data_IF_590384534241
#
_entry.id   IF_590384534241
#
_cell.length_a   1.000
_cell.length_b   1.000
_cell.length_c   1.000
_cell.angle_alpha   90.00
_cell.angle_beta   90.00
_cell.angle_gamma   90.00
#
_symmetry.space_group_name_H-M   'P 1'
#
loop_
_entity.id
_entity.type
_entity.pdbx_description
1 polymer ?
#
# COMPACT_ATOMS: atom_id res chain seq x y z
N UNK A 1 -3.42 26.00 -5.05
CA UNK A 1 -3.49 25.26 -5.28
C UNK A 1 -3.25 24.61 -5.82
N UNK A 2 -3.64 25.23 -5.92
CA UNK A 2 -3.53 24.76 -6.42
C UNK A 2 -3.91 23.85 -6.67
N UNK A 3 -3.42 24.38 -6.50
CA UNK A 3 -3.88 23.66 -7.21
C UNK A 3 -3.21 23.00 -7.69
N UNK A 4 -2.61 23.18 -7.56
CA UNK A 4 -2.72 22.77 -8.26
C UNK A 4 -2.38 22.43 -8.42
N UNK A 5 -1.84 22.37 -7.78
CA UNK A 5 -2.18 21.60 -7.95
C UNK A 5 -2.07 21.09 -8.26
N UNK A 6 -2.55 21.21 -8.24
CA UNK A 6 -2.65 20.22 -8.55
C UNK A 6 -2.64 19.74 -8.96
N UNK A 7 -2.58 19.83 -9.06
CA UNK A 7 -2.89 19.26 -9.51
C UNK A 7 -3.09 18.72 -10.47
N UNK A 8 -2.60 18.93 -10.18
CA UNK A 8 -3.00 17.94 -11.09
C UNK A 8 -2.75 16.79 -10.68
N UNK A 9 -2.59 16.82 -10.47
CA UNK A 9 -1.98 15.42 -10.20
C UNK A 9 -3.80 14.95 -9.74
N UNK A 10 -4.49 14.91 -9.52
CA UNK A 10 -5.94 14.72 -9.59
C UNK A 10 -6.18 13.73 -10.47
N UNK A 11 -5.88 13.05 -11.26
CA UNK A 11 -6.22 12.15 -12.17
C UNK A 11 -5.59 10.98 -11.75
N UNK A 12 -4.17 11.04 -11.82
CA UNK A 12 -3.03 9.83 -11.17
C UNK A 12 -3.67 9.04 -10.59
N UNK A 13 -3.69 7.95 -11.15
CA UNK A 13 -4.49 6.50 -10.58
C UNK A 13 -2.90 6.16 -9.22
N UNK A 14 -4.06 5.86 -8.28
CA UNK A 14 -2.47 5.36 -7.34
C UNK A 14 -2.01 3.86 -7.37
N UNK A 15 -1.07 3.34 -7.67
CA UNK A 15 -0.82 2.18 -7.87
C UNK A 15 0.03 1.45 -6.50
N UNK A 16 -0.02 2.43 -5.74
CA UNK A 16 0.35 1.54 -4.08
C UNK A 16 -0.34 1.98 -3.18
N UNK A 17 0.07 0.96 -2.23
CA UNK A 17 -0.52 1.35 -1.24
C UNK A 17 0.50 1.57 0.04
N UNK A 18 -0.01 2.44 0.83
CA UNK A 18 0.96 2.92 2.33
C UNK A 18 1.03 2.08 3.62
N UNK A 19 1.47 1.82 4.54
CA UNK A 19 1.28 0.71 5.32
C UNK A 19 0.41 1.35 6.12
N UNK A 20 -0.23 2.57 6.17
CA UNK A 20 -1.38 2.89 7.23
C UNK A 20 -2.90 2.16 6.25
N UNK A 21 -2.03 2.89 4.86
CA UNK A 21 -4.17 2.61 4.43
C UNK A 21 -3.91 0.94 4.41
N UNK A 22 -2.62 0.09 4.36
CA UNK A 22 -3.32 -1.20 4.58
C UNK A 22 -3.76 -1.74 5.84
N UNK A 23 -3.18 -0.85 7.05
CA UNK A 23 -3.75 -1.07 8.68
C UNK A 23 -5.15 -1.42 8.27
N UNK A 24 -5.23 0.05 7.58
CA UNK A 24 -6.83 0.79 7.81
C UNK A 24 -7.91 -0.54 7.60
N UNK A 25 -7.22 -0.76 6.22
CA UNK A 25 -8.18 -2.10 5.10
C UNK A 25 -8.01 -3.57 5.87
N UNK A 26 -6.78 -3.99 6.76
CA UNK A 26 -7.07 -5.11 7.17
C UNK A 26 -7.39 -4.99 8.82
N UNK A 27 -7.76 -3.77 9.28
CA UNK A 27 -7.97 -3.28 10.45
C UNK A 27 -7.13 -3.82 11.83
N UNK A 28 -6.22 -3.31 11.57
CA UNK A 28 -4.64 -3.84 12.47
C UNK A 28 -4.09 -2.75 12.73
N UNK A 29 -3.13 -2.62 13.33
CA UNK A 29 -2.56 -1.56 13.91
C UNK A 29 -1.66 -1.69 12.97
N UNK A 30 -0.96 0.13 12.62
CA UNK A 30 0.49 0.34 11.79
C UNK A 30 1.63 -0.39 12.31
N UNK A 31 1.66 -0.67 13.57
CA UNK A 31 3.05 -1.57 13.81
C UNK A 31 2.79 -2.78 13.42
N UNK A 32 1.61 -3.40 13.89
CA UNK A 32 1.30 -4.65 13.51
C UNK A 32 1.51 -5.06 11.43
N UNK A 33 1.05 -4.07 10.79
CA UNK A 33 1.01 -4.23 9.37
C UNK A 33 2.30 -3.51 8.99
N UNK A 34 3.09 -3.18 9.48
CA UNK A 34 4.45 -3.13 9.07
C UNK A 34 5.54 -4.28 9.10
N UNK A 35 5.12 -5.04 10.57
CA UNK A 35 5.62 -6.16 10.38
C UNK A 35 5.27 -6.86 9.79
N UNK A 36 4.24 -7.44 9.33
CA UNK A 36 3.47 -8.04 8.06
C UNK A 36 3.71 -7.94 6.93
N UNK A 37 4.10 -6.49 6.36
CA UNK A 37 4.38 -6.54 5.15
C UNK A 37 5.74 -6.86 4.95
N UNK A 38 6.83 -6.56 5.98
CA UNK A 38 7.96 -6.97 5.91
C UNK A 38 7.89 -8.51 5.60
N UNK A 39 7.03 -9.37 6.52
CA UNK A 39 7.34 -10.92 6.72
C UNK A 39 6.68 -11.08 5.08
N UNK A 40 5.88 -10.46 4.41
CA UNK A 40 5.53 -10.84 2.89
C UNK A 40 5.82 -11.02 2.40
N UNK A 41 6.92 -10.10 1.98
CA UNK A 41 7.65 -9.40 1.24
C UNK A 41 8.13 -10.24 -0.58
N UNK A 42 7.70 -11.74 0.01
CA UNK A 42 7.89 -12.69 -1.24
C UNK A 42 6.48 -13.20 -1.51
N UNK A 43 5.45 -12.63 -0.86
CA UNK A 43 3.99 -12.78 -1.45
C UNK A 43 3.11 -11.48 -2.34
N UNK A 44 3.89 -11.01 -1.97
CA UNK A 44 3.93 -9.15 -2.96
C UNK A 44 4.52 -8.16 -2.96
N UNK A 45 4.40 -7.49 -3.84
CA UNK A 45 5.56 -6.75 -3.73
C UNK A 45 5.89 -5.37 -3.17
N UNK A 46 6.78 -5.34 -2.79
CA UNK A 46 6.96 -3.94 -1.73
C UNK A 46 8.41 -3.19 -1.82
N UNK A 47 8.27 -2.27 -1.96
CA UNK A 47 9.40 -0.92 -2.35
C UNK A 47 9.75 -0.11 -1.07
N UNK A 48 10.39 0.30 -0.61
CA UNK A 48 11.11 1.10 0.35
C UNK A 48 11.66 2.13 -0.54
N UNK A 49 10.69 3.48 0.03
CA UNK A 49 11.25 4.84 -0.41
C UNK A 49 11.54 5.47 0.77
N UNK A 50 13.01 5.78 1.20
CA UNK A 50 13.23 6.15 2.18
C UNK A 50 12.99 5.70 3.65
N UNK A 51 12.18 5.95 4.29
CA UNK A 51 11.71 5.04 5.86
C UNK A 51 10.16 4.85 5.76
N UNK A 52 9.71 5.13 4.08
CA UNK A 52 8.25 4.77 3.97
C UNK A 52 8.47 3.45 2.71
N UNK A 53 7.42 2.55 3.35
CA UNK A 53 6.96 1.30 2.45
C UNK A 53 5.90 1.71 1.54
N UNK A 54 6.37 1.15 0.25
CA UNK A 54 4.94 1.81 -0.56
C UNK A 54 4.49 -0.09 -0.96
N UNK A 55 3.41 -0.51 -1.26
CA UNK A 55 3.01 -1.82 -1.36
C UNK A 55 2.34 -1.86 -2.76
N UNK A 56 2.70 -2.54 -3.88
CA UNK A 56 2.31 -2.92 -5.55
C UNK A 56 0.76 -3.20 -5.08
N UNK A 57 -0.13 -2.16 -5.67
CA UNK A 57 -1.56 -2.45 -5.39
C UNK A 57 -2.26 -3.14 -5.76
N UNK A 58 -1.86 -4.20 -6.94
CA UNK A 58 -2.55 -4.88 -7.94
C UNK A 58 -1.73 -6.04 -7.37
N UNK A 59 -0.60 -6.26 -6.89
CA UNK A 59 -0.01 -7.61 -6.83
C UNK A 59 -0.56 -7.53 -4.92
N UNK A 60 -0.76 -7.22 -4.35
CA UNK A 60 -1.69 -7.08 -2.73
C UNK A 60 -3.10 -7.74 -2.69
N UNK A 61 -3.32 -7.04 -4.08
CA UNK A 61 -5.07 -7.38 -4.51
C UNK A 61 -5.18 -9.12 -4.91
N UNK A 62 -4.15 -9.20 -6.07
CA UNK A 62 -4.28 -10.78 -6.55
C UNK A 62 -3.88 -11.53 -5.25
N UNK A 63 -2.91 -11.31 -4.24
CA UNK A 63 -2.78 -12.40 -3.15
C UNK A 63 -3.74 -12.22 -2.12
N UNK A 64 -4.69 -10.92 -2.21
CA UNK A 64 -5.84 -10.94 -1.05
C UNK A 64 -7.13 -11.99 -1.90
N UNK A 65 -6.77 -11.35 -2.84
CA UNK A 65 -8.28 -12.56 -3.46
C UNK A 65 -7.69 -14.15 -3.50
N UNK A 66 -6.74 -14.84 -3.37
CA UNK A 66 -6.57 -15.69 -3.17
C UNK A 66 -6.57 -16.36 -2.21
N UNK A 67 -6.76 -15.12 -0.97
CA UNK A 67 -6.82 -15.68 0.02
C UNK A 67 -8.70 -15.95 0.62
N UNK A 68 -9.18 -15.92 -0.21
CA UNK A 68 -10.80 -16.06 -0.50
C UNK A 68 -11.69 -15.16 0.11
N UNK A 69 -11.32 -14.04 0.75
CA UNK A 69 -11.83 -13.11 1.73
C UNK A 69 -12.34 -12.29 1.19
#
# INVERSE_FOLDING_TARGET
MESAMNTQVTAVEKRTYTVKELSVMLGISENACYAFVKEMKEEFRSVRIGTSIRVSKKSFDDWLDKQGI
#
